data_IF_210852981920
#
_entry.id   IF_210852981920
#
_cell.length_a   1.000
_cell.length_b   1.000
_cell.length_c   1.000
_cell.angle_alpha   90.00
_cell.angle_beta   90.00
_cell.angle_gamma   90.00
#
_symmetry.space_group_name_H-M   'P 1'
#
loop_
_entity.id
_entity.type
_entity.pdbx_description
1 polymer ?
#
# COMPACT_ATOMS: atom_id res chain seq x y z
N UNK A 1 -2.12 55.80 44.68
CA UNK A 1 -2.03 54.60 44.84
C UNK A 1 -1.81 54.47 43.17
N UNK A 2 -0.70 54.05 42.96
CA UNK A 2 -0.19 53.95 41.25
C UNK A 2 -0.60 52.78 40.58
N UNK A 3 -1.36 53.33 39.38
CA UNK A 3 -1.80 52.59 38.17
C UNK A 3 -0.55 52.14 37.60
N UNK A 4 -0.76 50.67 37.32
CA UNK A 4 -0.18 49.84 36.58
C UNK A 4 -0.75 48.80 35.20
N UNK A 5 -0.65 49.58 34.19
CA UNK A 5 -1.74 49.33 33.06
C UNK A 5 -0.38 48.32 32.32
N UNK A 6 -0.54 46.85 32.32
CA UNK A 6 0.46 46.01 31.19
C UNK A 6 -0.04 46.04 30.14
N UNK A 7 0.99 46.30 28.92
CA UNK A 7 0.55 46.33 27.71
C UNK A 7 0.23 45.18 27.13
N UNK A 8 -0.87 44.60 26.54
CA UNK A 8 -1.28 43.39 26.13
C UNK A 8 -0.30 43.69 25.06
N UNK A 9 0.51 43.20 24.30
CA UNK A 9 1.54 42.54 22.90
C UNK A 9 0.44 42.13 21.76
N UNK A 10 -0.73 43.09 21.60
CA UNK A 10 -0.99 42.17 20.40
C UNK A 10 -0.25 41.60 19.27
N UNK A 11 -0.31 40.03 19.32
CA UNK A 11 0.46 39.91 18.21
C UNK A 11 0.04 39.76 16.70
N UNK A 12 0.19 41.04 15.85
CA UNK A 12 -0.52 41.76 14.78
C UNK A 12 -0.29 40.00 13.34
N UNK A 13 -1.33 39.50 13.26
CA UNK A 13 -1.60 38.84 12.57
C UNK A 13 -1.55 39.00 10.69
N UNK A 14 -0.40 39.81 10.51
CA UNK A 14 -0.10 40.39 9.26
C UNK A 14 -0.57 39.54 8.20
N UNK A 15 -1.51 39.86 7.20
CA UNK A 15 -2.33 38.86 6.13
C UNK A 15 -1.54 39.03 4.98
N UNK A 16 0.14 39.12 5.59
CA UNK A 16 1.33 39.41 3.97
C UNK A 16 1.82 37.92 4.08
N UNK A 17 2.08 37.34 5.16
CA UNK A 17 2.66 35.61 5.11
C UNK A 17 2.14 34.54 4.37
N UNK A 18 0.69 34.97 4.67
CA UNK A 18 -0.12 33.43 4.46
C UNK A 18 -0.21 32.69 2.54
N UNK A 19 0.00 34.14 1.52
CA UNK A 19 0.14 33.36 0.49
C UNK A 19 1.42 32.82 0.00
N UNK A 20 2.52 32.99 0.60
CA UNK A 20 3.62 32.46 0.46
C UNK A 20 3.55 31.02 0.81
N UNK A 21 3.41 31.22 1.93
CA UNK A 21 3.14 29.28 3.25
C UNK A 21 2.46 28.50 2.22
N UNK A 22 1.20 28.90 1.67
CA UNK A 22 0.16 28.01 1.21
C UNK A 22 0.73 28.04 0.00
N UNK A 23 1.57 28.72 -0.86
CA UNK A 23 2.32 28.29 -2.19
C UNK A 23 3.11 27.22 -2.14
N UNK A 24 4.17 27.20 -1.44
CA UNK A 24 5.22 26.85 -1.04
C UNK A 24 4.47 24.68 -0.26
N UNK A 25 3.57 25.06 0.46
CA UNK A 25 2.62 24.12 0.69
C UNK A 25 2.21 23.22 -0.27
N UNK A 26 1.30 23.71 -1.14
CA UNK A 26 0.85 23.34 -2.16
C UNK A 26 1.94 22.77 -3.19
N UNK A 27 2.77 23.77 -3.20
CA UNK A 27 4.01 22.86 -4.82
C UNK A 27 4.65 21.56 -3.52
N UNK A 28 4.76 21.25 -2.74
CA UNK A 28 5.26 20.47 -1.48
C UNK A 28 3.84 19.41 -1.70
N UNK A 29 3.19 19.24 -1.36
CA UNK A 29 1.72 18.47 -1.73
C UNK A 29 1.91 17.73 -3.21
N UNK A 30 1.98 18.43 -3.80
CA UNK A 30 2.21 18.11 -5.49
C UNK A 30 3.41 17.25 -5.71
N UNK A 31 4.41 17.64 -5.30
CA UNK A 31 5.70 17.30 -5.36
C UNK A 31 5.46 15.78 -5.55
N UNK A 32 4.99 15.60 -3.82
CA UNK A 32 4.73 14.15 -2.85
C UNK A 32 3.73 13.20 -3.90
N UNK A 33 2.53 13.72 -4.30
CA UNK A 33 1.93 12.72 -5.05
C UNK A 33 2.48 12.74 -6.16
N UNK A 34 3.30 13.22 -7.03
CA UNK A 34 3.98 12.88 -8.38
C UNK A 34 5.10 11.72 -8.12
N UNK A 35 5.42 12.25 -7.21
CA UNK A 35 6.30 11.11 -6.61
C UNK A 35 5.94 9.50 -6.16
N UNK A 36 4.82 9.86 -5.18
CA UNK A 36 3.97 8.25 -4.71
C UNK A 36 3.07 7.98 -5.89
N UNK A 37 3.07 8.15 -7.01
CA UNK A 37 2.28 7.86 -8.12
C UNK A 37 3.61 7.42 -9.27
N UNK A 38 4.79 7.42 -9.40
CA UNK A 38 5.83 7.27 -9.65
C UNK A 38 6.04 6.12 -9.25
N UNK A 39 6.23 6.09 -7.65
CA UNK A 39 6.92 4.93 -6.92
C UNK A 39 5.84 3.55 -7.10
N UNK A 40 4.44 3.61 -6.82
CA UNK A 40 3.49 2.75 -7.62
C UNK A 40 3.91 2.68 -8.78
N UNK A 41 3.86 3.20 -9.83
CA UNK A 41 3.84 2.95 -11.27
C UNK A 41 5.02 1.95 -11.20
N UNK A 42 6.25 2.52 -10.99
CA UNK A 42 7.71 1.31 -11.05
C UNK A 42 7.78 -0.34 -10.16
N UNK A 43 6.63 0.02 -8.97
CA UNK A 43 6.53 -0.88 -8.06
C UNK A 43 5.65 -2.36 -8.58
N UNK A 44 4.45 -1.35 -9.49
CA UNK A 44 3.51 -2.48 -9.92
C UNK A 44 3.71 -3.26 -11.54
N UNK A 45 4.78 -2.30 -11.90
CA UNK A 45 5.74 -2.86 -13.27
C UNK A 45 6.60 -3.98 -12.63
N UNK A 46 6.67 -4.14 -12.05
CA UNK A 46 8.20 -5.28 -11.72
C UNK A 46 7.71 -6.15 -12.34
N UNK A 47 8.62 -7.08 -13.26
CA UNK A 47 8.89 -8.15 -14.03
C UNK A 47 8.57 -9.40 -12.26
N UNK A 48 7.80 -10.07 -12.82
CA UNK A 48 6.86 -11.60 -11.65
C UNK A 48 6.69 -10.79 -10.75
N UNK A 49 6.04 -9.40 -10.68
CA UNK A 49 4.90 -8.84 -9.35
C UNK A 49 3.82 -9.67 -9.73
N UNK A 50 3.45 -10.24 -9.03
CA UNK A 50 1.83 -11.36 -8.81
C UNK A 50 0.97 -11.19 -8.43
N UNK A 51 -0.67 -11.33 -8.35
CA UNK A 51 -1.50 -11.71 -7.04
C UNK A 51 -0.74 -12.58 -5.54
N UNK A 52 0.63 -13.19 -5.69
CA UNK A 52 0.96 -13.20 -4.76
C UNK A 52 2.06 -12.68 -3.80
N UNK A 53 2.53 -11.57 -4.34
CA UNK A 53 2.99 -10.31 -3.57
C UNK A 53 2.29 -9.53 -3.27
N UNK A 54 2.94 -8.34 -2.26
CA UNK A 54 2.25 -7.25 -2.47
C UNK A 54 3.18 -6.17 -1.37
N UNK A 55 3.13 -4.93 -2.28
CA UNK A 55 4.28 -4.61 -2.56
C UNK A 55 3.28 -2.82 -1.31
N UNK A 56 4.53 -2.41 -0.82
CA UNK A 56 3.59 -1.23 0.13
C UNK A 56 5.05 -0.12 0.23
N UNK A 57 4.60 1.25 0.26
CA UNK A 57 5.76 2.21 0.45
C UNK A 57 5.25 3.30 1.53
N UNK A 58 5.73 3.92 1.59
CA UNK A 58 5.90 5.39 2.40
C UNK A 58 6.72 6.48 2.02
N UNK A 59 6.18 7.50 1.61
CA UNK A 59 6.74 8.38 1.48
C UNK A 59 7.23 10.04 2.13
N UNK A 60 8.58 9.75 2.90
CA UNK A 60 8.90 10.49 3.58
C UNK A 60 10.00 11.70 3.42
N UNK A 61 9.21 13.28 2.75
CA UNK A 61 10.51 14.03 1.89
C UNK A 61 10.56 13.13 0.58
N UNK A 62 12.25 12.57 0.27
CA UNK A 62 12.75 12.34 -0.81
C UNK A 62 12.83 10.70 -0.16
N UNK A 63 12.76 10.55 1.57
CA UNK A 63 12.89 8.80 1.79
C UNK A 63 11.98 8.22 1.09
N UNK A 64 12.21 6.83 0.40
CA UNK A 64 10.68 6.21 0.07
C UNK A 64 11.21 4.43 1.18
N UNK A 65 10.27 4.44 2.05
CA UNK A 65 9.92 3.20 2.77
C UNK A 65 9.54 2.44 2.21
N UNK A 66 9.64 0.91 1.81
CA UNK A 66 9.29 -0.31 0.63
C UNK A 66 9.31 -1.54 2.09
N UNK A 67 7.74 -1.98 2.35
CA UNK A 67 7.39 -2.96 2.95
C UNK A 67 6.43 -3.78 2.47
N UNK A 68 5.69 -4.68 3.27
CA UNK A 68 4.75 -5.84 2.29
C UNK A 68 5.69 -7.14 2.08
N UNK A 69 5.14 -7.99 1.39
CA UNK A 69 5.66 -9.70 1.26
C UNK A 69 5.78 -9.66 -0.06
N UNK A 70 6.60 -10.68 -0.56
CA UNK A 70 7.07 -11.14 -1.83
C UNK A 70 7.33 -12.72 -1.64
N UNK A 71 7.18 -13.28 -2.87
CA UNK A 71 7.55 -14.81 -2.94
C UNK A 71 8.74 -14.92 -3.33
N UNK A 72 9.27 -14.01 -4.16
CA UNK A 72 10.88 -13.94 -4.45
C UNK A 72 11.75 -13.04 -4.58
N UNK A 73 12.89 -14.09 -3.95
CA UNK A 73 13.80 -12.62 -3.52
C UNK A 73 14.25 -11.70 -4.37
N UNK A 74 14.29 -12.08 -5.33
CA UNK A 74 15.05 -10.87 -6.91
C UNK A 74 13.96 -9.70 -6.40
N UNK A 75 12.50 -9.89 -6.48
CA UNK A 75 11.46 -9.36 -6.71
C UNK A 75 11.63 -8.02 -5.10
N UNK A 76 12.30 -8.61 -4.20
CA UNK A 76 12.37 -7.64 -3.11
C UNK A 76 13.91 -6.37 -3.80
N UNK A 77 14.95 -7.53 -4.24
CA UNK A 77 15.99 -6.63 -4.68
C UNK A 77 15.37 -5.33 -5.84
N UNK A 78 14.79 -5.94 -6.48
CA UNK A 78 14.40 -5.25 -7.78
C UNK A 78 13.73 -4.09 -7.67
N UNK A 79 12.49 -4.34 -6.81
CA UNK A 79 11.61 -3.25 -5.88
C UNK A 79 12.59 -1.87 -5.76
N UNK A 80 13.64 -2.06 -4.75
CA UNK A 80 14.78 -1.21 -4.21
C UNK A 80 15.21 -0.25 -5.28
N UNK A 81 15.95 -1.50 -6.15
CA UNK A 81 16.66 -0.86 -7.46
C UNK A 81 15.81 -0.09 -7.89
N UNK A 82 14.53 -0.38 -8.43
CA UNK A 82 13.50 0.25 -9.46
C UNK A 82 13.35 2.07 -8.71
N UNK A 83 12.84 1.81 -7.32
CA UNK A 83 12.66 3.02 -6.51
C UNK A 83 13.77 3.99 -6.10
N UNK A 84 15.36 3.30 -6.21
CA UNK A 84 16.54 4.35 -6.58
C UNK A 84 16.38 4.65 -7.36
N UNK A 85 15.95 4.25 -8.55
CA UNK A 85 16.40 4.70 -10.03
C UNK A 85 15.52 6.12 -10.13
N UNK A 86 14.57 6.51 -9.74
CA UNK A 86 13.85 7.37 -9.54
C UNK A 86 14.54 8.46 -8.95
N UNK A 87 14.62 9.82 -10.23
CA UNK A 87 15.25 11.14 -9.66
C UNK A 87 15.21 11.36 -8.42
N UNK A 88 13.99 11.69 -8.17
CA UNK A 88 13.55 12.56 -7.19
C UNK A 88 13.33 11.44 -5.26
N UNK A 89 14.34 10.25 -5.69
CA UNK A 89 14.53 9.83 -4.66
C UNK A 89 16.03 9.64 -3.99
N UNK A 90 16.17 10.32 -2.89
CA UNK A 90 17.34 10.55 -2.12
C UNK A 90 17.81 9.35 -1.75
N UNK A 91 16.91 8.09 -1.15
CA UNK A 91 17.17 6.85 -0.30
C UNK A 91 16.00 5.97 0.03
N UNK A 92 16.30 4.76 -0.15
CA UNK A 92 15.44 3.61 -0.09
C UNK A 92 15.53 3.09 1.30
N UNK A 93 14.87 2.63 1.88
CA UNK A 93 14.54 1.49 2.68
C UNK A 93 13.62 0.17 2.74
N UNK A 94 14.44 -0.93 2.61
CA UNK A 94 13.84 -1.40 2.14
C UNK A 94 13.48 -2.93 3.16
N UNK A 95 12.62 -2.66 4.06
CA UNK A 95 12.25 -4.00 4.89
C UNK A 95 10.85 -4.72 4.25
N UNK A 96 10.83 -4.70 3.16
CA UNK A 96 10.01 -6.10 2.43
C UNK A 96 10.71 -7.18 2.87
N UNK A 97 9.41 -8.82 3.39
CA UNK A 97 9.73 -9.47 3.61
C UNK A 97 9.68 -10.54 3.00
N UNK A 98 10.55 -11.44 1.98
CA UNK A 98 10.87 -12.75 1.38
C UNK A 98 10.17 -13.70 2.22
N UNK A 99 8.78 -14.13 1.80
CA UNK A 99 7.92 -15.38 2.15
C UNK A 99 8.91 -16.55 2.03
N UNK A 100 8.49 -17.46 3.63
CA UNK A 100 9.43 -18.55 3.13
C UNK A 100 9.00 -19.51 1.89
N UNK A 101 10.02 -20.63 1.23
CA UNK A 101 9.64 -21.37 0.29
C UNK A 101 9.08 -23.04 0.94
N UNK A 102 8.00 -22.66 0.58
CA UNK A 102 6.58 -24.30 1.01
C UNK A 102 6.04 -24.49 0.24
N UNK A 103 5.86 -26.14 -0.18
CA UNK A 103 5.51 -26.39 -1.06
C UNK A 103 3.52 -26.29 -0.83
N UNK A 104 3.70 -26.29 0.44
CA UNK A 104 2.00 -26.30 1.32
C UNK A 104 1.57 -24.67 0.89
N UNK A 105 2.47 -24.12 1.60
CA UNK A 105 1.73 -22.52 1.57
C UNK A 105 1.81 -22.32 -0.48
N UNK A 106 2.52 -22.70 -1.25
CA UNK A 106 2.34 -22.70 -3.01
C UNK A 106 0.55 -23.39 -3.33
N UNK A 107 0.74 -24.41 -2.55
CA UNK A 107 -0.51 -25.08 -2.81
C UNK A 107 -1.99 -24.39 -2.18
N UNK A 108 -1.51 -23.94 -1.45
CA UNK A 108 -2.89 -22.97 -0.43
C UNK A 108 -2.81 -21.81 -1.44
N UNK A 109 -2.16 -21.07 -1.86
CA UNK A 109 -1.94 -19.85 -3.00
C UNK A 109 -2.96 -20.01 -4.07
N UNK A 110 -2.14 -21.22 -4.67
CA UNK A 110 -3.18 -21.29 -5.87
C UNK A 110 -4.85 -22.22 -5.36
N UNK A 111 -4.89 -22.50 -4.48
CA UNK A 111 -6.28 -22.78 -3.90
C UNK A 111 -7.18 -21.72 -3.66
N UNK A 112 -6.10 -20.70 -2.95
CA UNK A 112 -7.18 -19.46 -2.71
C UNK A 112 -7.27 -18.87 -3.86
N UNK A 113 -6.30 -18.57 -4.89
CA UNK A 113 -6.48 -17.61 -6.20
C UNK A 113 -8.08 -18.44 -6.92
N UNK A 114 -8.28 -19.29 -6.99
CA UNK A 114 -9.23 -20.27 -7.73
C UNK A 114 -10.55 -20.31 -6.79
N UNK A 115 -10.34 -20.34 -5.33
CA UNK A 115 -11.77 -20.19 -4.70
C UNK A 115 -12.23 -18.64 -5.05
N UNK A 116 -11.24 -17.18 -4.81
CA UNK A 116 -11.36 -16.29 -5.21
C UNK A 116 -11.73 -15.90 -6.42
N UNK A 117 -10.92 -16.01 -7.51
CA UNK A 117 -11.15 -15.51 -8.77
C UNK A 117 -11.60 -16.46 -9.73
N UNK A 118 -11.96 -17.41 -9.30
CA UNK A 118 -13.57 -18.28 -9.91
C UNK A 118 -14.64 -18.63 -9.69
N UNK A 119 -14.89 -17.50 -8.68
CA UNK A 119 -15.92 -17.00 -8.15
C UNK A 119 -16.40 -15.56 -9.42
N UNK A 120 -18.08 -15.65 -9.61
CA UNK A 120 -18.05 -14.84 -10.62
C UNK A 120 -18.81 -13.56 -9.94
N UNK A 121 -19.09 -13.48 -8.92
CA UNK A 121 -19.22 -12.41 -8.15
C UNK A 121 -17.95 -11.56 -7.80
N UNK A 122 -16.55 -12.39 -7.88
CA UNK A 122 -15.43 -11.99 -7.45
C UNK A 122 -14.05 -11.85 -8.86
N UNK A 123 -14.31 -12.39 -9.77
CA UNK A 123 -13.88 -12.79 -11.28
C UNK A 123 -13.43 -11.53 -11.65
N UNK A 124 -13.65 -10.36 -11.30
CA UNK A 124 -13.07 -8.94 -12.20
C UNK A 124 -12.35 -8.32 -11.61
N UNK A 125 -11.57 -8.85 -10.43
CA UNK A 125 -10.73 -8.91 -9.34
C UNK A 125 -9.37 -9.15 -10.40
N UNK A 126 -9.22 -10.00 -11.44
CA UNK A 126 -8.67 -10.48 -11.95
C UNK A 126 -8.29 -9.89 -13.46
N UNK A 127 -9.06 -9.13 -13.81
CA UNK A 127 -9.05 -8.95 -15.10
C UNK A 127 -8.14 -8.18 -15.44
N UNK A 128 -7.97 -6.71 -14.57
CA UNK A 128 -7.17 -5.53 -14.11
C UNK A 128 -5.79 -6.34 -14.55
N UNK A 129 -5.05 -5.21 -15.59
CA UNK A 129 -3.56 -5.48 -15.70
C UNK A 129 -2.62 -5.68 -14.64
N UNK A 130 -3.32 -4.59 -13.35
CA UNK A 130 -2.34 -4.94 -11.74
C UNK A 130 -3.87 -5.71 -11.02
N UNK A 131 -3.97 -6.85 -10.64
CA UNK A 131 -5.13 -7.30 -10.10
C UNK A 131 -4.95 -6.39 -8.52
N UNK A 132 -6.42 -6.70 -8.22
CA UNK A 132 -6.76 -5.44 -6.72
C UNK A 132 -6.77 -6.39 -5.48
N UNK A 133 -7.35 -7.55 -5.48
CA UNK A 133 -6.81 -8.42 -4.27
C UNK A 133 -5.21 -9.25 -4.51
N UNK A 134 -4.82 -9.23 -3.16
CA UNK A 134 -3.06 -10.40 -3.48
C UNK A 134 -3.27 -11.11 -2.23
N UNK A 135 -2.80 -12.18 -2.56
CA UNK A 135 -3.18 -13.00 -1.59
C UNK A 135 -1.57 -13.51 -1.26
N UNK A 136 -1.17 -13.41 0.12
CA UNK A 136 0.06 -13.69 0.77
C UNK A 136 -0.30 -15.09 1.99
N UNK A 137 0.79 -15.81 1.61
CA UNK A 137 0.64 -16.86 2.55
C UNK A 137 1.88 -17.12 2.70
N UNK A 138 1.55 -17.52 4.48
CA UNK A 138 2.94 -17.47 5.43
C UNK A 138 2.65 -18.66 6.66
N UNK A 139 3.20 -20.13 6.57
CA UNK A 139 3.26 -20.70 7.27
C UNK A 139 1.40 -21.66 7.61
N UNK A 140 0.88 -21.73 6.42
CA UNK A 140 -0.67 -21.67 6.09
C UNK A 140 -2.03 -20.73 7.06
N UNK A 141 -1.30 -19.97 7.32
CA UNK A 141 -2.21 -18.19 7.36
C UNK A 141 -2.35 -17.20 5.87
N UNK A 142 -3.23 -17.25 5.70
CA UNK A 142 -3.84 -16.17 4.90
C UNK A 142 -3.86 -15.05 5.13
N UNK A 143 -3.30 -14.03 4.40
CA UNK A 143 -3.58 -12.88 4.47
C UNK A 143 -3.94 -12.14 2.55
N UNK A 144 -5.56 -11.42 2.70
CA UNK A 144 -6.23 -10.63 1.98
C UNK A 144 -5.79 -9.29 2.11
N UNK A 145 -4.82 -8.63 0.44
CA UNK A 145 -4.23 -7.54 0.86
C UNK A 145 -5.02 -6.63 -0.32
N UNK A 146 -5.19 -5.22 -0.21
CA UNK A 146 -5.54 -4.53 -1.39
C UNK A 146 -7.00 -4.29 -1.40
N UNK A 147 -7.63 -3.83 -2.49
CA UNK A 147 -9.32 -3.28 -2.71
C UNK A 147 -9.61 -3.14 -3.49
N UNK A 148 -11.42 -3.73 -2.95
CA UNK A 148 -12.45 -3.87 -3.26
C UNK A 148 -13.63 -3.34 -3.95
N UNK A 149 -14.48 -2.72 -4.48
CA UNK A 149 -15.34 -2.10 -4.77
C UNK A 149 -16.70 -2.05 -3.69
N UNK A 150 -17.14 -2.94 -2.98
CA UNK A 150 -18.07 -2.95 -1.81
C UNK A 150 -17.32 -3.97 -0.60
N UNK A 151 -18.38 -3.77 0.72
CA UNK A 151 -18.53 -4.74 1.52
C UNK A 151 -18.64 -5.67 1.21
N UNK A 152 -19.71 -6.19 0.68
CA UNK A 152 -20.42 -7.54 0.12
C UNK A 152 -18.95 -7.93 -0.60
N UNK A 153 -18.20 -7.36 -1.28
CA UNK A 153 -17.25 -8.21 -1.88
C UNK A 153 -16.10 -8.52 -1.06
N UNK A 154 -15.67 -7.33 -0.07
CA UNK A 154 -14.75 -7.79 0.96
C UNK A 154 -14.98 -9.36 2.15
N UNK A 155 -16.28 -9.38 2.15
CA UNK A 155 -16.94 -10.52 3.39
C UNK A 155 -17.02 -11.57 2.05
N UNK A 156 -17.02 -11.53 0.85
CA UNK A 156 -17.56 -12.69 0.31
C UNK A 156 -15.79 -13.65 0.10
N UNK A 157 -14.76 -12.90 -0.60
CA UNK A 157 -13.50 -13.18 -1.00
C UNK A 157 -13.07 -13.15 0.34
N UNK A 158 -13.68 -12.97 1.77
CA UNK A 158 -12.99 -13.97 2.97
C UNK A 158 -13.43 -15.59 3.32
N UNK A 159 -14.58 -15.02 2.97
CA UNK A 159 -15.44 -16.48 3.24
C UNK A 159 -14.72 -17.44 2.00
N UNK A 160 -14.64 -17.15 0.91
CA UNK A 160 -13.83 -18.39 -0.05
C UNK A 160 -12.80 -18.30 0.31
N UNK A 161 -12.01 -17.41 0.64
CA UNK A 161 -10.72 -17.88 1.10
C UNK A 161 -10.41 -19.19 2.02
N UNK A 162 -11.74 -18.59 3.27
CA UNK A 162 -11.92 -19.60 4.30
C UNK A 162 -12.41 -20.83 4.07
N UNK A 163 -13.00 -21.02 3.20
CA UNK A 163 -13.30 -22.58 2.64
C UNK A 163 -12.61 -23.21 2.20
N UNK A 164 -11.08 -23.08 2.21
CA UNK A 164 -10.05 -23.84 1.43
C UNK A 164 -9.58 -24.51 2.63
N UNK A 165 -9.28 -25.75 2.09
CA UNK A 165 -8.88 -26.82 3.06
C UNK A 165 -7.55 -26.46 3.66
N UNK A 166 -7.17 -26.75 4.44
CA UNK A 166 -5.32 -26.98 5.35
C UNK A 166 -5.17 -25.53 5.55
N UNK A 167 -6.01 -24.22 5.49
CA UNK A 167 -5.38 -23.02 6.39
C UNK A 167 -6.03 -22.74 7.67
N UNK A 168 -4.78 -22.47 8.30
CA UNK A 168 -5.15 -22.17 10.03
C UNK A 168 -5.48 -20.96 9.91
N UNK A 169 -5.75 -19.90 9.03
CA UNK A 169 -6.52 -18.05 9.38
C UNK A 169 -6.38 -17.59 8.44
N UNK A 170 -7.17 -16.67 8.52
CA UNK A 170 -7.59 -15.92 7.10
C UNK A 170 -7.70 -14.59 7.72
N UNK A 171 -6.66 -13.46 7.37
CA UNK A 171 -7.29 -12.24 8.24
C UNK A 171 -7.26 -11.10 6.29
N UNK A 172 -8.69 -10.49 6.86
CA UNK A 172 -8.46 -9.64 6.10
C UNK A 172 -8.40 -8.84 5.79
N UNK A 173 -7.56 -7.91 5.06
CA UNK A 173 -6.89 -6.48 5.00
C UNK A 173 -7.57 -5.56 4.01
N UNK A 174 -8.83 -6.45 3.59
CA UNK A 174 -9.17 -5.67 1.97
C UNK A 174 -9.95 -4.20 2.35
N UNK A 175 -9.30 -3.49 1.52
CA UNK A 175 -9.90 -1.62 1.68
C UNK A 175 -11.25 -1.73 0.42
N UNK A 176 -12.47 -1.09 0.82
CA UNK A 176 -13.29 -0.71 0.22
C UNK A 176 -13.30 0.49 -0.34
N UNK A 177 -12.79 0.90 -1.47
CA UNK A 177 -13.12 2.22 -2.37
C UNK A 177 -14.13 2.98 -1.94
N UNK A 178 -13.73 4.27 -1.47
CA UNK A 178 -14.83 5.62 -1.20
C UNK A 178 -15.20 5.67 0.26
N UNK A 179 -14.50 4.65 1.00
CA UNK A 179 -14.07 4.68 2.61
C UNK A 179 -13.18 5.06 3.51
N UNK A 180 -12.09 5.55 2.34
CA UNK A 180 -10.85 6.36 2.86
C UNK A 180 -11.27 7.69 2.80
N UNK A 181 -11.92 8.00 3.75
CA UNK A 181 -11.99 9.64 4.31
C UNK A 181 -10.48 10.09 4.91
#
# INVERSE_FOLDING_TARGET
MLLLAIPMVALANSPAAQPQEEKKQRSETKYREKLAKEVRHQLVMLPWYSVFDSLEYKVEGDKVILSGQVTRPTLKSDAEAAVKSIEAVSSVVNNIEVLPLSPMDDQIRRAVYRAIYGDSGLSRYSIQAVPSIHIIVKNGNVTLEGVVDSEADKNLAYLRASAVPNIFSVKNNLIVVGNGK
#
